data_IF_161078419861
#
_entry.id   IF_161078419861
#
_cell.length_a   1.000
_cell.length_b   1.000
_cell.length_c   1.000
_cell.angle_alpha   90.00
_cell.angle_beta   90.00
_cell.angle_gamma   90.00
#
_symmetry.space_group_name_H-M   'P 1'
#
loop_
_entity.id
_entity.type
_entity.pdbx_description
1 polymer ?
#
# COMPACT_ATOMS: atom_id res chain seq x y z
N UNK A 1 5.32 20.51 44.49
CA UNK A 1 5.12 19.89 42.93
C UNK A 1 3.51 19.19 42.52
N UNK A 2 2.88 19.90 41.55
CA UNK A 2 1.49 19.77 41.12
C UNK A 2 1.59 17.95 40.90
N UNK A 3 0.30 17.86 41.32
CA UNK A 3 0.27 16.14 41.51
C UNK A 3 0.08 15.73 40.42
N UNK A 4 -0.39 16.46 38.87
CA UNK A 4 -0.12 15.40 37.40
C UNK A 4 1.21 14.92 37.60
N UNK A 5 2.53 15.68 38.14
CA UNK A 5 4.14 15.13 38.07
C UNK A 5 4.56 14.09 38.76
N UNK A 6 3.51 13.68 39.48
CA UNK A 6 3.79 12.65 40.64
C UNK A 6 2.69 11.63 40.47
N UNK A 7 1.67 11.58 39.37
CA UNK A 7 1.25 10.10 38.99
C UNK A 7 2.61 9.57 38.11
N UNK A 8 2.46 8.40 38.49
CA UNK A 8 2.88 7.03 37.99
C UNK A 8 2.45 7.28 36.04
N UNK A 9 1.70 8.00 35.35
CA UNK A 9 1.62 7.96 34.26
C UNK A 9 2.30 8.74 33.51
N UNK A 10 2.85 9.87 34.48
CA UNK A 10 3.78 10.48 33.73
C UNK A 10 4.87 10.45 33.44
N UNK A 11 5.32 9.34 34.41
CA UNK A 11 6.43 8.76 34.25
C UNK A 11 7.21 8.08 33.11
N UNK A 12 5.57 7.13 32.66
CA UNK A 12 5.24 6.32 32.22
C UNK A 12 5.31 7.04 30.67
N UNK A 13 4.46 7.83 30.46
CA UNK A 13 4.20 8.77 29.40
C UNK A 13 6.10 9.49 28.97
N UNK A 14 6.51 9.75 29.93
CA UNK A 14 8.15 10.46 30.00
C UNK A 14 9.06 9.31 29.23
N UNK A 15 8.51 8.08 29.51
CA UNK A 15 9.65 7.06 29.08
C UNK A 15 9.41 6.34 27.67
N UNK A 16 10.34 7.13 26.65
CA UNK A 16 9.74 6.68 25.39
C UNK A 16 11.10 5.45 24.96
N UNK A 17 10.57 4.16 25.16
CA UNK A 17 10.51 3.03 24.61
C UNK A 17 11.13 2.96 23.21
N UNK A 18 9.90 3.45 22.39
CA UNK A 18 10.43 3.95 20.85
C UNK A 18 10.61 5.07 20.93
N UNK A 19 12.36 5.59 20.74
CA UNK A 19 12.21 6.87 20.42
C UNK A 19 12.42 6.73 18.79
N UNK A 20 12.15 7.89 17.63
CA UNK A 20 11.93 8.16 16.41
C UNK A 20 12.01 9.62 15.95
N UNK A 21 12.99 9.61 15.39
CA UNK A 21 13.40 10.68 14.17
C UNK A 21 13.67 10.58 12.92
N UNK A 22 13.46 11.80 12.15
CA UNK A 22 13.47 11.78 10.62
C UNK A 22 14.40 12.34 10.43
N UNK A 23 15.04 12.38 8.86
CA UNK A 23 16.00 13.17 8.46
C UNK A 23 15.25 13.16 7.21
N UNK A 24 14.87 14.25 6.85
CA UNK A 24 14.93 14.33 4.78
C UNK A 24 15.43 14.80 3.74
N UNK A 25 17.08 15.29 4.88
CA UNK A 25 18.04 15.55 3.84
C UNK A 25 18.36 14.13 2.73
N UNK A 26 18.53 14.37 1.59
CA UNK A 26 18.57 13.71 0.35
C UNK A 26 20.11 12.96 0.09
N UNK A 27 20.69 14.10 1.20
CA UNK A 27 22.33 13.73 0.84
C UNK A 27 22.97 13.07 2.39
N UNK A 28 22.21 12.65 2.93
CA UNK A 28 22.44 11.26 3.68
C UNK A 28 21.94 9.89 3.62
N UNK A 29 22.84 8.82 3.69
CA UNK A 29 22.81 7.64 3.62
C UNK A 29 22.09 6.80 5.33
N UNK A 30 22.30 7.46 6.02
CA UNK A 30 21.88 6.83 7.14
C UNK A 30 21.95 7.87 7.82
N UNK A 31 20.95 7.92 8.86
CA UNK A 31 20.64 8.44 10.31
C UNK A 31 20.48 7.70 11.41
N UNK A 32 20.74 7.86 12.87
CA UNK A 32 20.42 7.42 14.06
C UNK A 32 20.76 7.69 14.92
N UNK A 33 20.61 7.48 16.74
CA UNK A 33 20.95 7.64 17.75
C UNK A 33 20.63 6.66 18.59
N UNK A 34 21.45 7.19 19.98
CA UNK A 34 21.12 5.80 21.36
C UNK A 34 19.73 6.02 20.93
N UNK A 35 19.81 5.00 22.63
CA UNK A 35 18.19 4.84 22.69
C UNK A 35 18.07 5.79 23.76
N UNK A 36 17.06 6.51 24.21
CA UNK A 36 16.44 7.44 25.32
C UNK A 36 16.37 7.12 26.42
N UNK A 37 15.69 5.91 26.72
CA UNK A 37 15.33 5.06 27.86
C UNK A 37 16.26 3.64 27.77
N UNK A 38 16.87 3.14 29.02
CA UNK A 38 17.84 2.04 29.45
C UNK A 38 17.36 0.74 28.77
N UNK A 39 15.93 0.67 28.24
CA UNK A 39 15.06 -0.83 27.65
C UNK A 39 14.24 -0.15 26.53
N UNK A 40 14.83 1.08 26.05
CA UNK A 40 14.28 1.56 24.65
C UNK A 40 15.45 1.36 23.22
N UNK A 41 14.47 1.56 22.34
CA UNK A 41 15.28 1.77 21.21
C UNK A 41 15.19 3.33 20.63
N UNK A 42 16.81 3.83 20.19
CA UNK A 42 16.95 4.74 19.38
C UNK A 42 16.73 4.58 17.32
N UNK A 43 15.73 5.10 16.74
CA UNK A 43 15.29 5.16 15.36
C UNK A 43 15.29 5.96 14.80
N UNK A 44 16.12 6.18 14.11
CA UNK A 44 16.63 7.32 12.69
C UNK A 44 15.56 6.45 11.63
N UNK A 45 15.13 7.37 10.26
CA UNK A 45 14.64 6.57 9.70
C UNK A 45 14.79 8.03 8.71
N UNK A 46 14.61 7.60 7.08
CA UNK A 46 14.91 8.58 5.67
C UNK A 46 14.15 7.81 4.89
N UNK A 47 13.02 8.67 4.40
CA UNK A 47 12.20 8.35 3.15
C UNK A 47 12.80 9.02 2.40
N UNK A 48 12.92 7.98 1.12
CA UNK A 48 13.59 8.42 -0.30
C UNK A 48 11.90 8.06 -1.24
N UNK A 49 12.43 8.53 -2.65
CA UNK A 49 11.21 7.83 -3.37
C UNK A 49 11.18 6.03 -3.87
N UNK A 50 11.82 5.85 -3.68
CA UNK A 50 12.53 4.02 -4.00
C UNK A 50 12.31 3.23 -3.06
N UNK A 51 12.75 3.85 -1.25
CA UNK A 51 13.51 3.38 -0.19
C UNK A 51 12.86 4.16 1.26
N UNK A 52 13.00 3.04 2.08
CA UNK A 52 12.99 3.49 3.47
C UNK A 52 14.19 2.71 4.05
N UNK A 53 14.56 4.09 4.67
CA UNK A 53 16.24 3.45 5.57
C UNK A 53 16.13 3.74 6.51
N UNK A 54 15.90 2.63 7.55
CA UNK A 54 16.00 2.89 9.26
C UNK A 54 17.01 2.27 9.47
N UNK A 55 17.87 3.22 10.66
CA UNK A 55 18.71 2.56 11.69
C UNK A 55 18.15 2.41 12.91
N UNK A 56 18.38 1.14 13.74
CA UNK A 56 17.81 1.30 15.11
C UNK A 56 19.12 0.86 16.19
N UNK A 57 19.28 1.64 17.01
CA UNK A 57 19.97 1.11 18.08
C UNK A 57 19.10 0.89 19.48
N UNK A 58 19.93 -0.18 20.66
CA UNK A 58 19.48 -0.55 21.79
C UNK A 58 20.75 -0.85 22.36
N UNK A 59 20.89 -0.38 23.74
CA UNK A 59 21.80 -1.47 24.69
C UNK A 59 21.77 -2.85 24.78
N UNK A 60 21.22 -3.30 25.35
CA UNK A 60 20.45 -4.87 25.87
C UNK A 60 19.55 -5.72 25.14
N UNK A 61 18.97 -4.86 24.11
CA UNK A 61 17.73 -5.76 23.03
C UNK A 61 18.38 -5.92 21.69
N UNK A 62 16.96 -7.70 21.55
CA UNK A 62 17.31 -7.82 20.37
C UNK A 62 17.10 -6.71 18.79
N UNK A 63 17.94 -5.98 19.01
CA UNK A 63 18.29 -4.56 17.53
C UNK A 63 17.61 -5.63 16.45
N UNK A 64 18.29 -6.47 16.02
CA UNK A 64 18.52 -7.16 14.87
C UNK A 64 17.12 -7.92 14.32
N UNK A 65 16.81 -8.40 15.46
CA UNK A 65 15.31 -9.44 15.45
C UNK A 65 13.88 -8.47 15.54
N UNK A 66 14.46 -7.10 15.97
CA UNK A 66 13.05 -6.03 15.80
C UNK A 66 13.10 -5.25 14.28
N UNK A 67 14.56 -5.22 13.76
CA UNK A 67 14.28 -4.63 12.40
C UNK A 67 13.97 -5.62 11.51
N UNK A 68 14.07 -7.04 11.48
CA UNK A 68 13.62 -8.24 11.06
C UNK A 68 12.44 -8.20 10.61
N UNK A 69 12.06 -8.11 11.81
CA UNK A 69 10.01 -7.45 12.11
C UNK A 69 9.61 -6.79 11.35
N UNK A 70 10.00 -5.52 11.76
CA UNK A 70 9.82 -4.19 10.99
C UNK A 70 10.25 -4.33 9.28
N UNK A 71 11.03 -4.93 9.30
CA UNK A 71 11.03 -5.26 7.50
C UNK A 71 9.92 -5.94 6.81
N UNK A 72 9.60 -7.32 7.74
CA UNK A 72 8.45 -7.92 7.24
C UNK A 72 7.19 -8.06 7.32
N UNK A 73 6.69 -6.81 8.52
CA UNK A 73 5.51 -5.57 8.65
C UNK A 73 5.43 -4.90 7.44
N UNK A 74 6.22 -4.01 6.78
CA UNK A 74 6.35 -3.36 5.72
C UNK A 74 6.37 -3.57 4.67
N UNK A 75 7.02 -4.82 4.14
CA UNK A 75 6.71 -5.78 3.07
C UNK A 75 4.93 -6.18 3.06
N UNK A 76 4.39 -7.11 4.27
CA UNK A 76 3.14 -7.10 4.58
C UNK A 76 2.10 -5.77 3.89
N UNK A 77 2.85 -5.36 4.60
CA UNK A 77 1.36 -3.85 4.54
C UNK A 77 1.45 -3.44 3.31
N UNK A 78 2.87 -3.56 2.48
CA UNK A 78 2.65 -3.27 0.84
C UNK A 78 2.21 -3.77 0.36
N UNK A 79 2.05 -5.22 0.67
CA UNK A 79 1.37 -6.31 -0.31
C UNK A 79 0.12 -5.93 0.12
N UNK A 80 -0.65 -5.94 1.03
CA UNK A 80 -2.32 -5.38 1.48
C UNK A 80 -2.61 -4.04 0.46
N UNK A 81 -1.92 -2.96 0.71
CA UNK A 81 -2.34 -1.86 0.23
C UNK A 81 -2.33 -2.17 -1.13
N UNK A 82 -1.22 -2.81 -1.82
CA UNK A 82 -1.56 -3.14 -3.57
C UNK A 82 -2.88 -3.74 -3.78
N UNK A 83 -2.88 -4.85 -3.03
CA UNK A 83 -4.10 -5.96 -3.18
C UNK A 83 -5.63 -4.85 -3.01
N UNK A 84 -5.46 -4.07 -1.94
CA UNK A 84 -6.89 -3.18 -1.44
C UNK A 84 -6.76 -2.14 -2.69
N UNK A 85 -5.59 -1.48 -3.28
CA UNK A 85 -5.50 -0.58 -4.43
C UNK A 85 -6.41 -1.36 -5.75
N UNK A 86 -5.54 -2.89 -5.95
CA UNK A 86 -6.82 -3.33 -6.89
C UNK A 86 -7.83 -3.95 -7.03
N UNK A 87 -8.28 -4.22 -5.73
CA UNK A 87 -9.64 -4.39 -5.78
C UNK A 87 -10.91 -3.46 -5.42
N UNK A 88 -10.50 -2.39 -5.22
CA UNK A 88 -10.92 -0.63 -4.75
C UNK A 88 -10.72 -0.51 -6.66
N UNK A 89 -10.30 -0.63 -7.99
CA UNK A 89 -9.83 0.09 -9.21
C UNK A 89 -9.64 -1.12 -10.14
N UNK A 90 -11.09 -2.32 -10.15
CA UNK A 90 -10.81 -2.98 -10.40
C UNK A 90 -11.16 -3.06 -11.78
N UNK A 91 -10.88 -2.92 -13.10
CA UNK A 91 -11.52 -2.76 -14.35
C UNK A 91 -12.73 -3.12 -15.01
N UNK A 92 -13.83 -2.35 -15.19
CA UNK A 92 -14.72 -3.12 -15.37
C UNK A 92 -14.85 -3.74 -16.03
N UNK A 93 -15.53 -5.48 -15.92
CA UNK A 93 -15.32 -6.48 -16.51
C UNK A 93 -16.47 -6.26 -17.81
N UNK A 94 -16.38 -7.14 -19.12
CA UNK A 94 -17.36 -7.31 -19.97
C UNK A 94 -18.65 -7.79 -19.37
N UNK A 95 -19.54 -7.64 -19.97
CA UNK A 95 -20.80 -8.89 -19.30
C UNK A 95 -21.33 -9.17 -20.77
N UNK A 96 -22.15 -10.20 -20.40
CA UNK A 96 -22.85 -11.14 -21.04
C UNK A 96 -24.15 -10.50 -20.75
N UNK A 97 -25.40 -10.03 -21.95
CA UNK A 97 -26.61 -9.57 -22.13
C UNK A 97 -27.81 -10.79 -21.89
N UNK A 98 -28.32 -10.30 -21.57
CA UNK A 98 -29.85 -11.95 -21.99
C UNK A 98 -29.99 -12.10 -23.28
N UNK A 99 -28.84 -11.55 -24.42
CA UNK A 99 -29.14 -11.91 -25.61
C UNK A 99 -27.98 -13.11 -26.23
N UNK A 100 -27.18 -13.31 -25.14
CA UNK A 100 -25.49 -13.83 -25.60
C UNK A 100 -25.07 -12.59 -25.75
N UNK A 101 -25.14 -11.23 -26.12
CA UNK A 101 -23.84 -10.89 -26.56
C UNK A 101 -22.74 -9.97 -25.25
N UNK A 102 -21.41 -10.23 -25.87
CA UNK A 102 -20.55 -9.69 -25.01
C UNK A 102 -20.72 -8.21 -25.07
N UNK A 103 -21.07 -7.70 -23.80
CA UNK A 103 -21.13 -5.89 -23.54
C UNK A 103 -19.91 -5.30 -23.26
N UNK A 104 -19.32 -4.05 -23.52
CA UNK A 104 -18.34 -3.40 -22.73
C UNK A 104 -19.45 -2.62 -21.51
N UNK A 105 -18.91 -3.09 -19.79
CA UNK A 105 -19.66 -2.53 -18.92
C UNK A 105 -19.10 -1.40 -18.54
N UNK A 106 -18.38 -0.19 -19.54
CA UNK A 106 -18.93 1.24 -19.31
C UNK A 106 -19.43 1.88 -20.18
N UNK A 107 -20.09 1.81 -21.39
CA UNK A 107 -20.58 2.10 -22.40
C UNK A 107 -22.00 1.23 -22.83
N UNK A 108 -22.04 -0.04 -22.76
CA UNK A 108 -22.59 -1.15 -22.70
C UNK A 108 -22.84 -1.81 -24.59
N UNK A 109 -21.98 -0.98 -25.24
CA UNK A 109 -21.84 -1.30 -26.53
C UNK A 109 -21.17 -2.66 -26.63
N UNK A 110 -21.56 -3.56 -28.07
CA UNK A 110 -21.19 -4.59 -28.06
C UNK A 110 -19.62 -4.72 -28.36
N UNK A 111 -19.10 -5.28 -27.90
CA UNK A 111 -17.25 -5.81 -27.82
C UNK A 111 -17.42 -7.06 -29.18
N UNK A 112 -17.26 -6.40 -30.54
CA UNK A 112 -17.22 -7.75 -31.32
C UNK A 112 -16.29 -7.53 -31.69
N UNK A 113 -16.21 -9.10 -31.12
CA UNK A 113 -14.96 -10.07 -32.40
C UNK A 113 -16.37 -10.57 -33.89
N UNK A 114 -15.67 -9.93 -34.65
CA UNK A 114 -16.49 -10.26 -36.33
C UNK A 114 -17.31 -11.16 -35.99
N UNK A 115 -18.84 -10.88 -36.19
CA UNK A 115 -19.51 -11.90 -36.52
C UNK A 115 -19.54 -11.79 -37.99
N UNK A 116 -19.09 -12.54 -38.82
CA UNK A 116 -19.25 -12.56 -40.74
C UNK A 116 -21.07 -13.07 -40.64
N UNK A 117 -21.90 -12.72 -40.89
CA UNK A 117 -23.12 -13.33 -41.39
C UNK A 117 -23.44 -12.78 -42.55
N UNK A 118 -22.41 -12.26 -43.50
CA UNK A 118 -23.07 -11.74 -45.22
C UNK A 118 -23.36 -13.39 -45.99
N UNK A 119 -25.21 -13.32 -44.95
CA UNK A 119 -26.39 -14.15 -45.94
C UNK A 119 -27.36 -13.59 -46.51
N UNK A 120 -26.60 -12.83 -47.63
CA UNK A 120 -27.59 -12.15 -48.63
C UNK A 120 -28.23 -13.55 -49.20
N UNK A 121 -29.33 -13.42 -49.00
CA UNK A 121 -30.68 -14.45 -49.65
C UNK A 121 -31.53 -13.38 -50.63
N UNK A 122 -30.93 -13.21 -52.22
CA UNK A 122 -31.54 -12.46 -52.95
C UNK A 122 -32.95 -12.61 -52.98
N UNK A 123 -34.06 -11.99 -53.09
CA UNK A 123 -35.46 -11.84 -54.01
C UNK A 123 -35.98 -10.68 -54.50
N UNK A 124 -36.22 -11.12 -55.61
CA UNK A 124 -36.43 -10.20 -56.73
C UNK A 124 -37.77 -9.43 -56.91
N UNK A 125 -37.79 -8.00 -57.46
CA UNK A 125 -38.90 -7.23 -58.21
C UNK A 125 -38.91 -6.55 -59.40
N UNK A 126 -39.44 -6.94 -59.82
CA UNK A 126 -39.98 -6.94 -61.60
C UNK A 126 -40.25 -5.15 -61.76
N UNK A 127 -39.67 -4.68 -62.62
CA UNK A 127 -40.65 -3.84 -63.34
C UNK A 127 -40.09 -3.49 -64.74
N UNK A 128 -40.93 -3.49 -65.88
CA UNK A 128 -41.11 -2.78 -67.16
C UNK A 128 -40.54 -1.75 -67.45
#
# INVERSE_FOLDING_TARGET
>A
MPKIFTDPGWETLGTSIVSTSNCGNPALRLFGFGPVAADGYGMGYIIKEDRLSVCASSKHLQTRRFLDTLQGYLVDIQRLLIQLHRSANERPAPFVDHLGVLRDSKTGRPINGYHSDDSGSDTESITM
#
